data_IF_426525135141
#
_entry.id   IF_426525135141
#
_cell.length_a   1.000
_cell.length_b   1.000
_cell.length_c   1.000
_cell.angle_alpha   90.00
_cell.angle_beta   90.00
_cell.angle_gamma   90.00
#
_symmetry.space_group_name_H-M   'P 1'
#
loop_
_entity.id
_entity.type
_entity.pdbx_description
1 polymer ?
#
# COMPACT_ATOMS: atom_id res chain seq x y z
N UNK A 1 0.02 13.06 -7.55
CA UNK A 1 -1.49 12.67 -8.04
C UNK A 1 -2.05 12.78 -7.03
N UNK A 2 -1.78 12.37 -5.48
CA UNK A 2 -2.19 12.15 -4.57
C UNK A 2 -1.69 11.70 -3.39
N UNK A 3 -1.98 12.23 -1.96
CA UNK A 3 -1.27 11.68 -1.17
C UNK A 3 -2.45 10.72 -0.13
N UNK A 4 -2.38 9.18 0.38
CA UNK A 4 -3.22 8.69 0.74
C UNK A 4 -3.04 7.98 1.93
N UNK A 5 -3.95 7.98 2.77
CA UNK A 5 -4.92 8.62 3.14
C UNK A 5 -5.29 9.81 2.69
N UNK A 6 -6.57 10.56 2.43
CA UNK A 6 -6.77 11.75 2.10
C UNK A 6 -6.75 12.69 3.42
N UNK A 7 -6.78 11.93 4.79
CA UNK A 7 -6.89 13.05 6.27
C UNK A 7 -6.20 11.57 7.67
N UNK A 8 -5.48 12.21 8.39
CA UNK A 8 -4.45 11.53 9.31
C UNK A 8 -3.01 11.46 9.06
N UNK A 9 -2.80 10.52 9.40
CA UNK A 9 -1.29 10.10 9.38
C UNK A 9 -0.75 9.12 8.76
N UNK A 10 0.60 8.89 8.04
CA UNK A 10 1.28 7.96 7.38
C UNK A 10 0.82 7.66 6.21
N UNK A 11 0.60 8.86 5.18
CA UNK A 11 0.47 9.23 3.85
C UNK A 11 1.51 8.46 2.98
N UNK A 12 0.75 7.66 1.89
CA UNK A 12 1.54 7.22 1.06
C UNK A 12 1.85 8.26 -0.57
N UNK A 13 2.92 9.15 -0.80
CA UNK A 13 2.79 9.94 -1.97
C UNK A 13 2.58 9.21 -3.42
N UNK A 14 1.57 9.34 -4.34
CA UNK A 14 1.51 8.59 -4.90
C UNK A 14 1.39 9.47 -6.74
N UNK A 15 2.90 9.35 -7.49
CA UNK A 15 3.65 9.96 -8.06
C UNK A 15 2.89 9.81 -9.68
N UNK A 16 3.19 10.34 -10.72
CA UNK A 16 2.67 9.52 -12.13
C UNK A 16 3.53 8.27 -12.45
N UNK A 17 5.03 8.21 -11.89
CA UNK A 17 5.59 7.29 -12.45
C UNK A 17 5.14 6.09 -11.68
N UNK A 18 4.36 6.28 -10.54
CA UNK A 18 4.10 4.66 -9.65
C UNK A 18 2.64 4.51 -11.04
N UNK A 19 1.91 5.20 -11.16
CA UNK A 19 0.90 5.00 -12.21
C UNK A 19 1.17 4.16 -13.20
N UNK A 20 2.73 4.94 -14.21
CA UNK A 20 2.75 4.14 -15.48
C UNK A 20 3.25 2.18 -14.75
N UNK A 21 3.71 2.16 -13.78
CA UNK A 21 3.56 0.95 -13.39
C UNK A 21 2.06 -0.01 -13.40
N UNK A 22 1.17 0.24 -13.50
CA UNK A 22 -0.19 -0.43 -13.90
C UNK A 22 -0.25 -0.70 -15.21
N UNK A 23 0.26 -0.03 -16.66
CA UNK A 23 0.51 -0.70 -17.59
C UNK A 23 1.14 -1.80 -18.05
N UNK A 24 0.33 -2.39 -18.88
CA UNK A 24 0.54 -4.21 -19.42
C UNK A 24 2.21 -4.47 -19.39
N UNK A 25 2.57 -5.39 -19.10
CA UNK A 25 4.00 -5.69 -19.30
C UNK A 25 5.08 -5.00 -18.12
N UNK A 26 4.11 -4.07 -17.24
CA UNK A 26 4.96 -3.74 -15.93
C UNK A 26 5.07 -4.69 -15.08
N UNK A 27 5.96 -4.49 -13.90
CA UNK A 27 5.60 -4.91 -12.38
C UNK A 27 5.38 -4.04 -11.56
N UNK A 28 4.61 -4.20 -10.62
CA UNK A 28 4.10 -3.36 -9.73
C UNK A 28 5.22 -2.50 -9.09
N UNK A 29 4.90 -1.75 -8.50
CA UNK A 29 6.38 -0.84 -7.27
C UNK A 29 5.60 -0.92 -5.82
N UNK A 30 6.89 -0.93 -4.95
CA UNK A 30 6.35 -0.67 -3.41
C UNK A 30 5.18 0.20 -3.24
N UNK A 31 4.96 1.19 -3.90
CA UNK A 31 4.09 2.56 -3.60
C UNK A 31 2.85 1.82 -4.03
N UNK A 32 2.45 1.48 -5.24
CA UNK A 32 1.55 0.97 -5.86
C UNK A 32 0.82 -0.19 -5.05
N UNK A 33 1.80 -1.13 -4.60
CA UNK A 33 1.10 -2.08 -3.35
C UNK A 33 0.65 -1.45 -2.42
N UNK A 34 1.69 -0.56 -1.35
CA UNK A 34 1.59 -0.75 -0.10
C UNK A 34 0.02 0.63 -0.06
N UNK A 35 -0.23 0.98 -1.23
CA UNK A 35 -1.42 2.13 -1.64
C UNK A 35 -2.79 1.37 -1.68
N UNK A 36 -2.26 0.16 -2.11
CA UNK A 36 -3.96 -0.85 -2.33
C UNK A 36 -3.60 -1.71 -1.17
N UNK A 37 -2.83 -2.36 -1.14
CA UNK A 37 -3.14 -2.52 0.09
C UNK A 37 -4.13 -2.06 1.84
N UNK A 38 -3.84 -0.90 1.68
CA UNK A 38 -4.18 0.49 2.81
C UNK A 38 -5.53 0.51 2.17
N UNK A 39 -5.75 0.64 1.35
CA UNK A 39 -7.39 0.69 0.65
C UNK A 39 -7.93 -0.42 0.63
N UNK A 40 -7.71 -1.48 0.35
CA UNK A 40 -8.40 -2.90 0.52
C UNK A 40 -8.50 -2.71 2.29
N UNK A 41 -7.93 -2.47 3.24
CA UNK A 41 -8.01 -2.37 4.84
C UNK A 41 -9.11 -1.17 5.54
N UNK A 42 -9.08 -0.61 4.33
CA UNK A 42 -9.84 0.98 4.65
C UNK A 42 -11.66 0.74 4.31
N UNK A 43 -11.45 0.15 3.09
CA UNK A 43 -12.81 0.36 2.23
C UNK A 43 -13.38 -1.34 2.23
N UNK A 44 -12.98 -2.40 2.41
CA UNK A 44 -13.20 -3.58 2.32
C UNK A 44 -13.34 -5.19 2.96
N UNK A 45 -12.35 -4.34 4.27
CA UNK A 45 -12.24 -5.12 5.45
C UNK A 45 -13.50 -4.31 6.45
N UNK A 46 -14.41 -5.16 6.97
CA UNK A 46 -15.23 -4.49 7.84
C UNK A 46 -14.53 -3.91 9.25
N UNK A 47 -14.90 -3.19 9.77
CA UNK A 47 -14.70 -2.12 10.95
C UNK A 47 -14.34 -3.03 12.21
N UNK A 48 -15.24 -4.20 12.26
CA UNK A 48 -15.77 -5.10 13.21
C UNK A 48 -14.51 -6.20 13.51
N UNK A 49 -14.00 -6.48 12.44
CA UNK A 49 -12.54 -7.15 12.34
C UNK A 49 -11.74 -6.91 12.00
N UNK A 50 -11.29 -5.31 11.39
CA UNK A 50 -9.94 -4.79 11.36
C UNK A 50 -8.87 -4.61 12.14
N UNK A 51 -9.50 -4.87 13.45
CA UNK A 51 -8.04 -5.21 14.47
C UNK A 51 -7.79 -6.56 14.39
N UNK A 52 -7.97 -7.52 13.61
CA UNK A 52 -8.03 -9.22 13.57
C UNK A 52 -6.66 -8.68 12.79
N UNK A 53 -6.53 -8.12 11.60
CA UNK A 53 -5.62 -7.99 10.64
C UNK A 53 -4.54 -7.25 10.51
N UNK A 54 -3.41 -7.48 10.29
CA UNK A 54 -2.07 -6.67 10.26
C UNK A 54 -1.37 -6.69 8.75
N UNK A 55 -0.96 -5.15 8.22
CA UNK A 55 -0.90 -5.82 6.91
C UNK A 55 0.47 -4.69 6.76
N UNK A 56 2.04 -5.79 6.47
CA UNK A 56 2.96 -5.31 6.54
C UNK A 56 3.21 -4.69 5.14
N UNK A 57 4.01 -3.24 5.51
CA UNK A 57 4.45 -3.00 3.82
C UNK A 57 5.65 -3.87 3.04
N UNK A 58 5.88 -3.37 2.03
CA UNK A 58 6.65 -4.74 1.16
C UNK A 58 7.82 -4.62 2.11
N UNK A 59 8.66 -4.16 2.36
CA UNK A 59 9.82 -3.61 3.22
C UNK A 59 9.95 -4.43 4.17
N UNK A 60 8.98 -5.00 4.44
CA UNK A 60 9.14 -5.71 6.56
C UNK A 60 9.72 -6.83 5.83
N UNK A 61 9.37 -7.87 4.74
CA UNK A 61 10.21 -9.08 4.92
C UNK A 61 11.35 -9.09 4.34
N UNK A 62 12.16 -8.36 3.33
CA UNK A 62 13.23 -7.55 3.65
C UNK A 62 14.09 -7.74 4.40
N UNK A 63 13.53 -6.88 5.57
CA UNK A 63 14.44 -6.34 6.67
C UNK A 63 14.34 -7.31 7.30
N UNK A 64 13.06 -8.31 7.84
CA UNK A 64 13.10 -9.53 8.24
C UNK A 64 14.39 -10.50 7.76
N UNK A 65 14.64 -10.40 6.57
CA UNK A 65 15.46 -11.50 6.12
C UNK A 65 16.71 -11.43 5.43
N UNK A 66 16.89 -9.89 6.20
CA UNK A 66 18.30 -9.40 6.01
C UNK A 66 19.19 -9.84 7.48
N UNK A 67 20.48 -11.14 6.76
CA UNK A 67 21.44 -11.47 7.66
C UNK A 67 21.93 -10.13 7.65
#
# INVERSE_FOLDING_TARGET
>A
LFVYPFTGKSGISIRLLDKERLNEGQFLNDTVIEFYLKYLMAEHVEESIRDDYHVFNSFFYEQLSHK
#
